data_IF_360243654106
#
_entry.id   IF_360243654106
#
_cell.length_a   1.000
_cell.length_b   1.000
_cell.length_c   1.000
_cell.angle_alpha   90.00
_cell.angle_beta   90.00
_cell.angle_gamma   90.00
#
_symmetry.space_group_name_H-M   'P 1'
#
loop_
_entity.id
_entity.type
_entity.pdbx_description
1 polymer ?
#
# COMPACT_ATOMS: atom_id res chain seq x y z
N UNK A 1 -30.06 45.85 -16.62
CA UNK A 1 -29.58 46.17 -15.58
C UNK A 1 -29.12 45.20 -14.57
N UNK A 2 -30.17 44.82 -13.16
CA UNK A 2 -29.57 44.56 -12.00
C UNK A 2 -29.19 42.96 -11.76
N UNK A 3 -29.59 42.00 -13.08
CA UNK A 3 -29.33 40.81 -12.84
C UNK A 3 -27.93 40.80 -13.64
N UNK A 4 -27.25 41.15 -14.75
CA UNK A 4 -26.21 41.31 -15.32
C UNK A 4 -25.36 41.51 -14.13
N UNK A 5 -25.58 42.64 -13.65
CA UNK A 5 -24.16 43.20 -12.71
C UNK A 5 -24.24 42.08 -11.76
N UNK A 6 -25.34 41.37 -10.91
CA UNK A 6 -25.17 40.47 -10.16
C UNK A 6 -24.80 39.31 -10.16
N UNK A 7 -24.64 38.81 -11.83
CA UNK A 7 -23.47 37.89 -12.56
C UNK A 7 -22.28 37.91 -12.45
N UNK A 8 -21.71 39.37 -13.00
CA UNK A 8 -20.67 39.65 -13.00
C UNK A 8 -19.91 39.85 -11.71
N UNK A 9 -20.59 40.48 -10.24
CA UNK A 9 -20.08 40.27 -9.06
C UNK A 9 -19.92 38.98 -8.78
N UNK A 10 -20.96 38.07 -8.83
CA UNK A 10 -20.49 36.45 -8.28
C UNK A 10 -19.39 36.01 -9.30
N UNK A 11 -19.03 36.11 -10.80
CA UNK A 11 -18.20 35.55 -11.03
C UNK A 11 -17.01 36.44 -10.57
N UNK A 12 -16.41 37.88 -10.23
CA UNK A 12 -15.44 38.27 -9.74
C UNK A 12 -15.04 37.33 -8.60
N UNK A 13 -16.08 37.51 -7.80
CA UNK A 13 -16.02 37.14 -6.38
C UNK A 13 -15.45 35.41 -6.49
N UNK A 14 -15.78 34.59 -7.37
CA UNK A 14 -15.96 33.24 -7.73
C UNK A 14 -13.96 33.09 -8.01
N UNK A 15 -13.76 33.97 -8.98
CA UNK A 15 -12.50 33.83 -9.65
C UNK A 15 -11.21 34.43 -8.45
N UNK A 16 -11.76 35.63 -8.04
CA UNK A 16 -10.60 36.18 -6.92
C UNK A 16 -10.62 35.03 -5.58
N UNK A 17 -11.33 34.03 -4.90
CA UNK A 17 -11.28 33.40 -4.41
C UNK A 17 -10.70 32.06 -4.71
N UNK A 18 -10.20 31.54 -6.29
CA UNK A 18 -9.65 30.70 -6.76
C UNK A 18 -8.10 30.59 -7.06
N UNK A 19 -7.98 32.68 -7.39
CA UNK A 19 -6.60 33.21 -7.67
C UNK A 19 -5.67 33.16 -6.44
N UNK A 20 -7.08 33.37 -4.72
CA UNK A 20 -6.29 33.16 -3.37
C UNK A 20 -5.63 31.88 -3.11
N UNK A 21 -6.70 30.61 -3.62
CA UNK A 21 -6.21 29.40 -3.26
C UNK A 21 -5.07 28.92 -4.05
N UNK A 22 -4.95 29.23 -5.52
CA UNK A 22 -3.67 28.77 -6.48
C UNK A 22 -3.26 30.17 -6.59
N UNK A 23 -2.48 30.42 -6.44
CA UNK A 23 -1.40 31.91 -6.93
C UNK A 23 -0.56 32.32 -7.99
N UNK A 24 -0.41 30.54 -8.08
CA UNK A 24 0.40 30.22 -9.23
C UNK A 24 -0.30 30.24 -11.02
N UNK A 25 -1.37 30.34 -10.52
CA UNK A 25 -2.41 30.46 -11.81
C UNK A 25 -1.54 31.73 -12.99
N UNK A 26 -2.07 31.68 -14.14
CA UNK A 26 -1.88 33.02 -14.63
C UNK A 26 -3.06 33.86 -14.72
N UNK A 27 -4.58 33.38 -14.36
CA UNK A 27 -5.72 34.13 -14.84
C UNK A 27 -5.23 35.18 -13.79
N UNK A 28 -6.61 36.43 -14.30
CA UNK A 28 -6.97 37.85 -13.54
C UNK A 28 -8.01 37.50 -12.73
N UNK A 29 -8.86 38.09 -11.81
CA UNK A 29 -10.07 38.07 -11.60
C UNK A 29 -10.89 39.37 -12.15
N UNK A 30 -10.22 40.28 -12.45
CA UNK A 30 -10.64 41.37 -13.45
C UNK A 30 -10.88 41.28 -14.91
N UNK A 31 -10.83 39.85 -15.24
CA UNK A 31 -10.71 39.52 -16.94
C UNK A 31 -12.66 39.52 -16.95
N UNK A 32 -12.77 40.49 -18.56
CA UNK A 32 -13.73 40.47 -18.79
C UNK A 32 -14.42 39.10 -19.79
N UNK A 33 -13.21 38.36 -20.11
CA UNK A 33 -13.79 37.28 -20.70
C UNK A 33 -12.90 35.81 -20.18
N UNK A 34 -13.86 34.43 -19.99
CA UNK A 34 -13.55 33.66 -19.87
C UNK A 34 -12.14 32.61 -20.45
N UNK A 35 -12.06 33.37 -21.56
CA UNK A 35 -10.96 32.75 -22.54
C UNK A 35 -9.32 32.19 -21.70
N UNK A 36 -9.07 32.70 -20.89
CA UNK A 36 -7.91 32.73 -20.44
C UNK A 36 -8.60 31.31 -19.13
N UNK A 37 -9.58 31.36 -18.65
CA UNK A 37 -9.81 29.81 -17.42
C UNK A 37 -10.53 29.03 -18.29
N UNK A 38 -10.95 29.06 -19.46
CA UNK A 38 -11.30 27.95 -20.84
C UNK A 38 -9.77 27.11 -21.59
N UNK A 39 -8.83 28.23 -21.15
CA UNK A 39 -7.68 27.65 -22.42
C UNK A 39 -6.91 26.75 -20.35
N UNK A 40 -7.00 27.70 -19.35
CA UNK A 40 -6.57 26.64 -18.33
C UNK A 40 -6.61 25.13 -17.83
N UNK A 41 -8.37 25.67 -17.86
CA UNK A 41 -9.41 24.25 -17.69
C UNK A 41 -8.95 23.13 -18.53
N UNK A 42 -8.63 23.34 -20.20
CA UNK A 42 -7.99 22.60 -21.17
C UNK A 42 -6.92 21.83 -21.08
N UNK A 43 -6.09 22.93 -20.66
CA UNK A 43 -4.76 22.46 -20.25
C UNK A 43 -4.61 21.43 -19.23
N UNK A 44 -5.36 21.79 -17.99
CA UNK A 44 -5.66 20.76 -16.98
C UNK A 44 -5.97 19.51 -17.16
N UNK A 45 -7.18 19.38 -18.11
CA UNK A 45 -7.56 18.10 -18.34
C UNK A 45 -6.98 17.34 -19.49
N UNK A 46 -6.55 18.16 -20.60
CA UNK A 46 -5.52 17.16 -21.41
C UNK A 46 -4.28 16.91 -21.52
N UNK A 47 -3.30 17.96 -20.43
CA UNK A 47 -2.06 17.82 -20.09
C UNK A 47 -1.92 17.67 -18.47
N UNK A 48 -2.24 17.93 -17.68
CA UNK A 48 -1.32 18.26 -16.28
C UNK A 48 -2.42 17.16 -15.73
N UNK A 49 -3.67 16.20 -16.03
CA UNK A 49 -4.33 15.05 -14.87
C UNK A 49 -3.47 13.94 -15.90
N UNK A 50 -3.43 13.83 -17.07
CA UNK A 50 -2.68 12.82 -17.48
C UNK A 50 -1.65 12.39 -17.19
N UNK A 51 -1.00 13.49 -17.21
CA UNK A 51 0.56 13.52 -16.48
C UNK A 51 0.65 13.07 -15.01
N UNK A 52 -0.48 13.33 -14.48
CA UNK A 52 -0.35 13.17 -12.61
C UNK A 52 -0.68 12.19 -12.72
N UNK A 53 -2.24 11.96 -13.56
CA UNK A 53 -2.23 9.87 -13.33
C UNK A 53 -1.45 9.05 -13.69
N UNK A 54 -0.50 9.10 -15.01
CA UNK A 54 0.82 8.25 -15.42
C UNK A 54 2.10 8.47 -14.11
N UNK A 55 2.31 9.67 -13.89
CA UNK A 55 3.48 9.69 -12.42
C UNK A 55 2.53 9.07 -11.40
N UNK A 56 1.66 9.07 -11.02
CA UNK A 56 1.17 8.59 -9.82
C UNK A 56 0.59 6.96 -9.73
N UNK A 57 0.47 6.47 -11.10
CA UNK A 57 0.74 4.92 -11.42
C UNK A 57 2.19 4.60 -11.01
N UNK A 58 3.19 4.90 -11.37
CA UNK A 58 4.23 4.94 -11.62
C UNK A 58 4.85 4.79 -10.14
N UNK A 59 4.75 5.74 -9.20
CA UNK A 59 5.08 5.72 -8.26
C UNK A 59 4.15 4.84 -7.40
N UNK A 60 3.62 4.32 -8.32
CA UNK A 60 2.14 3.36 -6.68
C UNK A 60 2.84 1.69 -7.23
N UNK A 61 2.92 1.67 -8.56
CA UNK A 61 4.31 0.30 -8.97
C UNK A 61 5.22 0.04 -8.18
N UNK A 62 5.86 1.39 -7.71
CA UNK A 62 7.28 1.07 -7.36
C UNK A 62 6.94 1.11 -5.65
N UNK A 63 6.07 1.34 -5.17
CA UNK A 63 5.42 0.78 -3.82
C UNK A 63 5.11 -0.01 -3.69
N UNK A 64 4.26 -0.73 -4.54
CA UNK A 64 3.65 -1.91 -4.28
C UNK A 64 5.33 -2.83 -4.63
N UNK A 65 6.26 -2.80 -5.34
CA UNK A 65 7.27 -3.46 -5.78
C UNK A 65 7.89 -3.60 -4.32
N UNK A 66 8.28 -2.68 -3.64
CA UNK A 66 8.91 -2.36 -2.57
C UNK A 66 8.36 -2.89 -1.24
N UNK A 67 7.11 -2.57 -0.99
CA UNK A 67 5.50 -3.42 -0.32
C UNK A 67 6.11 -4.65 -0.11
N UNK A 68 5.98 -5.41 -1.51
CA UNK A 68 6.47 -6.72 -1.62
C UNK A 68 7.98 -7.21 -1.52
N UNK A 69 8.58 -6.95 -1.72
CA UNK A 69 9.94 -7.30 -1.69
C UNK A 69 10.46 -7.01 -0.10
N UNK A 70 9.61 -6.49 0.21
CA UNK A 70 10.57 -5.93 1.94
C UNK A 70 9.42 -6.37 2.97
N UNK A 71 8.11 -6.51 2.60
CA UNK A 71 7.35 -6.34 3.62
C UNK A 71 6.80 -8.02 3.85
N UNK A 72 6.47 -8.51 2.55
CA UNK A 72 6.03 -10.11 2.37
C UNK A 72 6.82 -10.83 2.55
N UNK A 73 8.08 -10.64 1.93
CA UNK A 73 8.96 -11.36 2.44
C UNK A 73 9.69 -11.44 4.12
N UNK A 74 9.68 -10.28 4.57
CA UNK A 74 9.89 -10.58 5.81
C UNK A 74 9.04 -11.10 6.82
N UNK A 75 7.67 -10.72 6.10
CA UNK A 75 7.02 -11.69 7.05
C UNK A 75 6.64 -13.52 6.56
N UNK A 76 7.04 -13.84 5.49
CA UNK A 76 7.07 -15.37 5.46
C UNK A 76 8.56 -15.33 6.26
N UNK A 77 9.61 -14.83 6.45
CA UNK A 77 10.92 -15.17 6.94
C UNK A 77 10.56 -15.72 8.31
N UNK A 78 10.30 -14.97 8.62
CA UNK A 78 10.03 -14.44 10.39
C UNK A 78 8.63 -15.87 10.83
N UNK A 79 7.89 -15.90 10.12
CA UNK A 79 6.57 -17.35 10.07
C UNK A 79 7.52 -18.90 9.84
N UNK A 80 8.45 -18.44 8.74
CA UNK A 80 9.41 -19.89 9.03
C UNK A 80 10.16 -20.04 10.17
N UNK A 81 11.14 -18.72 10.72
CA UNK A 81 11.60 -19.12 11.44
C UNK A 81 10.74 -19.52 12.75
N UNK A 82 9.59 -18.32 13.13
CA UNK A 82 8.90 -19.45 13.97
C UNK A 82 8.31 -20.73 14.14
N UNK A 83 8.19 -21.28 13.19
CA UNK A 83 7.77 -22.63 12.60
C UNK A 83 9.15 -23.41 13.28
N UNK A 84 9.94 -22.74 12.42
CA UNK A 84 11.75 -23.95 13.04
C UNK A 84 11.54 -23.43 14.45
N UNK A 85 11.40 -22.71 15.20
CA UNK A 85 11.33 -22.57 16.35
C UNK A 85 10.36 -23.36 17.55
N UNK A 86 9.14 -23.46 16.63
CA UNK A 86 8.16 -24.12 17.57
C UNK A 86 8.84 -25.71 17.17
N UNK A 87 9.39 -25.89 16.20
CA UNK A 87 9.61 -27.51 15.77
C UNK A 87 10.76 -28.42 16.79
N UNK A 88 11.84 -27.25 17.16
CA UNK A 88 12.75 -27.27 17.86
C UNK A 88 12.56 -27.47 19.23
N UNK A 89 11.42 -26.78 20.14
CA UNK A 89 10.67 -27.12 21.37
C UNK A 89 10.00 -28.07 21.50
N UNK A 90 9.60 -28.40 19.97
CA UNK A 90 8.87 -29.74 19.94
C UNK A 90 9.53 -31.24 20.34
N UNK A 91 10.71 -30.55 19.94
CA UNK A 91 12.00 -32.15 19.88
C UNK A 91 12.30 -31.92 21.14
N UNK A 92 12.76 -30.81 21.58
CA UNK A 92 12.73 -31.04 23.34
C UNK A 92 11.98 -31.58 24.25
N UNK A 93 10.93 -31.22 24.01
CA UNK A 93 9.88 -31.37 24.62
C UNK A 93 9.42 -33.33 25.02
N UNK A 94 9.78 -33.61 23.53
CA UNK A 94 9.54 -34.89 23.85
C UNK A 94 10.69 -35.73 24.08
N UNK A 95 12.00 -34.93 23.87
CA UNK A 95 12.86 -36.08 24.59
C UNK A 95 13.40 -35.71 26.13
N UNK A 96 12.40 -34.50 26.72
CA UNK A 96 12.34 -34.44 28.07
C UNK A 96 10.94 -34.91 28.78
N UNK A 97 10.65 -35.82 29.48
CA UNK A 97 9.42 -36.75 30.04
C UNK A 97 9.07 -36.04 30.56
N UNK A 98 8.29 -35.17 30.74
CA UNK A 98 7.69 -33.89 31.58
C UNK A 98 6.21 -34.94 31.75
N UNK A 99 5.81 -35.79 33.24
CA UNK A 99 4.90 -36.29 33.09
C UNK A 99 3.78 -37.18 32.14
N UNK A 100 2.89 -37.71 32.14
CA UNK A 100 1.86 -38.95 31.30
C UNK A 100 1.08 -37.55 30.28
N UNK A 101 1.51 -35.95 30.24
CA UNK A 101 0.80 -35.56 29.22
C UNK A 101 1.94 -34.96 28.17
N UNK A 102 1.58 -35.31 26.82
CA UNK A 102 2.16 -34.63 25.34
C UNK A 102 2.00 -33.15 25.68
N UNK A 103 3.05 -32.69 25.90
CA UNK A 103 3.06 -30.92 25.45
C UNK A 103 3.49 -30.28 23.87
N UNK A 104 2.88 -29.77 23.03
CA UNK A 104 2.72 -29.46 21.45
C UNK A 104 2.05 -28.33 21.24
N UNK A 105 3.64 -27.27 20.94
CA UNK A 105 3.36 -26.05 20.03
C UNK A 105 2.88 -26.12 18.55
N UNK A 106 1.79 -25.39 18.60
CA UNK A 106 1.43 -25.71 16.92
C UNK A 106 1.03 -24.35 16.67
N UNK A 107 1.74 -24.24 15.72
CA UNK A 107 1.72 -22.60 14.45
C UNK A 107 0.35 -22.89 13.46
N UNK A 108 -0.69 -22.34 13.47
CA UNK A 108 -1.85 -22.48 12.85
C UNK A 108 -2.00 -21.11 12.12
N UNK A 109 -2.72 -21.08 10.91
CA UNK A 109 -3.38 -19.55 10.26
C UNK A 109 -4.24 -18.94 11.48
N UNK A 110 -3.96 -17.54 11.97
CA UNK A 110 -4.93 -17.03 12.73
C UNK A 110 -6.71 -16.74 12.07
N UNK A 111 -7.31 -17.32 12.78
CA UNK A 111 -8.76 -17.23 12.41
C UNK A 111 -9.71 -16.33 12.73
N UNK A 112 -8.33 -14.96 12.38
CA UNK A 112 -9.42 -13.81 12.12
C UNK A 112 -9.02 -13.15 10.42
N UNK A 113 -9.58 -11.91 10.19
CA UNK A 113 -9.22 -11.30 8.97
C UNK A 113 -7.55 -11.50 7.92
N UNK A 114 -6.62 -11.62 8.82
CA UNK A 114 -5.49 -12.26 8.61
C UNK A 114 -5.19 -13.10 8.01
N UNK A 115 -5.60 -13.90 9.16
CA UNK A 115 -5.53 -15.57 8.39
C UNK A 115 -5.41 -15.71 7.13
N UNK A 116 -6.67 -15.02 5.74
CA UNK A 116 -6.90 -14.92 4.79
C UNK A 116 -5.22 -14.76 4.15
N UNK A 117 -4.44 -14.11 4.53
CA UNK A 117 -3.17 -14.01 3.32
C UNK A 117 -2.12 -15.19 4.09
N UNK A 118 -2.48 -15.77 5.10
CA UNK A 118 -1.41 -16.88 5.15
C UNK A 118 -0.86 -17.96 4.14
N UNK A 119 -1.56 -18.44 3.56
CA UNK A 119 -1.09 -19.32 1.82
C UNK A 119 -0.78 -18.24 1.42
N UNK A 120 -0.65 -17.22 0.64
CA UNK A 120 -0.17 -16.27 0.00
C UNK A 120 1.48 -16.27 1.21
N UNK A 121 1.18 -15.67 2.00
CA UNK A 121 2.65 -15.81 2.98
C UNK A 121 3.59 -16.91 3.49
N UNK A 122 2.86 -18.00 2.88
CA UNK A 122 3.53 -19.30 2.94
C UNK A 122 3.87 -20.00 1.58
N UNK A 123 3.68 -19.51 0.00
CA UNK A 123 4.37 -19.58 -0.64
C UNK A 123 5.10 -20.07 -0.70
N UNK A 124 5.40 -21.15 -1.65
CA UNK A 124 6.80 -21.47 -2.30
C UNK A 124 7.62 -20.49 -3.14
N UNK A 125 7.38 -20.06 -3.73
CA UNK A 125 7.45 -19.22 -4.41
C UNK A 125 8.29 -17.71 -4.06
N UNK A 126 7.73 -17.48 -2.58
CA UNK A 126 8.76 -16.83 -1.33
C UNK A 126 10.06 -17.47 -1.16
N UNK A 127 10.38 -18.47 -1.34
CA UNK A 127 11.84 -19.03 -0.84
C UNK A 127 12.87 -19.04 -1.80
N UNK A 128 12.50 -19.07 -3.06
CA UNK A 128 13.75 -18.59 -4.01
C UNK A 128 14.38 -17.31 -4.17
N UNK A 129 13.73 -16.73 -3.51
CA UNK A 129 14.43 -15.41 -3.06
C UNK A 129 15.49 -15.36 -1.78
N UNK A 130 15.83 -16.17 -0.91
CA UNK A 130 16.81 -16.46 0.06
C UNK A 130 18.28 -16.30 -0.90
N UNK A 131 19.11 -15.06 -0.53
CA UNK A 131 20.19 -15.08 -0.80
C UNK A 131 21.21 -16.56 -1.07
N UNK A 132 20.82 -17.02 0.68
CA UNK A 132 21.58 -18.53 0.76
C UNK A 132 21.86 -19.87 0.17
N UNK A 133 20.44 -19.71 -0.94
CA UNK A 133 19.98 -20.70 -1.33
C UNK A 133 21.41 -20.94 -3.32
N UNK A 134 22.11 -19.53 -3.20
CA UNK A 134 22.48 -19.73 -4.63
C UNK A 134 22.65 -19.13 -5.58
N UNK A 135 21.30 -18.86 -5.45
CA UNK A 135 20.45 -17.73 -6.72
C UNK A 135 20.83 -16.70 -7.51
N UNK A 136 21.88 -16.88 -8.28
CA UNK A 136 22.73 -15.60 -9.37
C UNK A 136 21.93 -14.53 -9.07
N UNK A 137 21.99 -13.25 -8.38
CA UNK A 137 21.24 -12.00 -8.41
C UNK A 137 21.32 -11.33 -9.91
N UNK A 138 20.04 -11.41 -10.31
CA UNK A 138 19.30 -11.10 -11.88
C UNK A 138 18.71 -11.88 -12.68
N UNK A 139 18.27 -13.01 -11.98
CA UNK A 139 17.22 -13.87 -12.85
C UNK A 139 15.96 -13.56 -12.43
N UNK A 140 15.06 -12.88 -13.05
CA UNK A 140 13.83 -13.20 -13.26
C UNK A 140 13.45 -14.09 -13.03
N UNK A 141 13.24 -15.06 -11.64
CA UNK A 141 12.61 -16.44 -11.70
C UNK A 141 11.09 -16.48 -12.48
N UNK A 142 10.82 -17.13 -13.24
CA UNK A 142 9.24 -17.47 -14.11
C UNK A 142 8.32 -17.72 -12.91
N UNK A 143 8.52 -18.08 -12.04
CA UNK A 143 7.44 -18.34 -10.57
C UNK A 143 7.24 -16.82 -10.51
N UNK A 144 7.94 -15.56 -10.63
CA UNK A 144 7.27 -14.43 -9.87
C UNK A 144 5.93 -14.00 -10.50
N UNK A 145 5.83 -14.09 -11.67
CA UNK A 145 4.56 -14.00 -12.73
C UNK A 145 3.75 -14.46 -11.91
N UNK A 146 3.84 -15.85 -11.91
CA UNK A 146 3.07 -16.82 -11.87
C UNK A 146 2.12 -16.67 -10.16
N UNK A 147 3.19 -16.40 -9.43
CA UNK A 147 2.66 -15.99 -7.74
C UNK A 147 1.78 -14.82 -7.75
N UNK A 148 2.41 -13.33 -8.46
CA UNK A 148 1.07 -12.42 -8.99
C UNK A 148 -0.01 -12.74 -8.88
N UNK A 149 -0.28 -13.51 -10.16
CA UNK A 149 -1.31 -14.13 -10.56
C UNK A 149 -2.60 -14.51 -10.12
N UNK A 150 -1.80 -15.69 -9.22
CA UNK A 150 -2.17 -16.43 -8.56
C UNK A 150 -2.74 -15.49 -6.85
N UNK A 151 -1.99 -14.45 -6.22
CA UNK A 151 -2.32 -14.13 -5.61
C UNK A 151 -2.43 -12.09 -5.47
N UNK A 152 -2.96 -11.99 -6.48
CA UNK A 152 -3.25 -10.33 -6.80
C UNK A 152 -4.15 -10.10 -6.19
N UNK A 153 -5.24 -10.39 -6.27
CA UNK A 153 -6.08 -9.89 -5.05
C UNK A 153 -5.61 -10.01 -3.43
N UNK A 154 -5.25 -10.55 -3.18
CA UNK A 154 -4.59 -10.39 -1.60
C UNK A 154 -3.42 -9.86 -1.86
N UNK A 155 -2.45 -9.34 -2.50
CA UNK A 155 -1.63 -8.89 -2.58
C UNK A 155 -1.94 -7.22 -2.33
N UNK A 156 -3.37 -6.78 -3.36
CA UNK A 156 -3.38 -5.56 -3.31
C UNK A 156 -4.00 -4.98 -1.90
N UNK A 157 -5.06 -6.17 -1.69
CA UNK A 157 -6.07 -6.20 0.14
C UNK A 157 -4.60 -5.86 0.72
N UNK A 158 -3.64 -6.64 0.84
CA UNK A 158 -2.56 -6.22 2.03
C UNK A 158 -1.48 -4.54 1.93
N UNK A 159 -1.39 -4.76 0.35
CA UNK A 159 -0.85 -3.53 0.52
C UNK A 159 -1.53 -2.02 0.61
N UNK A 160 -2.91 -2.32 0.25
CA UNK A 160 -3.69 -1.13 0.63
C UNK A 160 -3.68 -0.86 2.13
N UNK A 161 -3.74 -1.86 2.87
CA UNK A 161 -3.19 -1.96 4.58
C UNK A 161 -1.79 -0.68 4.35
N UNK A 162 -0.95 -1.00 3.99
CA UNK A 162 -0.01 -0.37 3.91
C UNK A 162 0.06 0.95 3.14
N UNK A 163 -0.96 1.69 2.14
CA UNK A 163 -0.94 2.92 2.07
C UNK A 163 -1.29 3.72 2.86
N UNK A 164 -0.40 4.82 2.70
CA UNK A 164 -0.64 6.18 3.62
C UNK A 164 -1.98 7.29 3.27
N UNK A 165 -2.36 7.17 4.35
CA UNK A 165 -3.80 7.90 3.96
C UNK A 165 -3.82 9.11 3.31
N UNK A 166 -4.77 9.20 2.56
CA UNK A 166 -4.84 10.72 1.28
C UNK A 166 -5.43 12.03 2.33
N UNK A 167 -5.30 11.54 3.84
CA UNK A 167 -6.40 13.24 4.75
C UNK A 167 -4.64 13.80 5.40
N UNK A 168 -4.91 14.84 5.52
CA UNK A 168 -4.14 15.55 5.90
C UNK A 168 -4.04 15.56 7.62
N UNK A 169 -5.08 15.40 8.48
CA UNK A 169 -5.45 14.62 9.21
C UNK A 169 -4.32 13.99 10.20
N UNK A 170 -3.83 14.66 11.66
CA UNK A 170 -2.48 13.88 11.76
C UNK A 170 -2.70 12.67 12.89
N UNK A 171 -3.98 12.97 13.47
CA UNK A 171 -4.77 11.92 14.36
C UNK A 171 -5.06 10.25 13.32
N UNK A 172 -5.28 10.85 11.86
CA UNK A 172 -5.74 9.92 11.22
C UNK A 172 -4.98 9.31 10.78
N UNK A 173 -2.95 9.91 10.28
CA UNK A 173 -1.76 9.32 9.97
C UNK A 173 -1.48 8.83 11.09
N UNK A 174 -2.09 9.01 12.82
CA UNK A 174 -1.41 8.00 13.92
C UNK A 174 -1.89 7.13 13.78
N UNK A 175 -3.44 7.09 13.68
CA UNK A 175 -3.38 5.32 13.27
C UNK A 175 -3.56 4.68 12.34
N UNK A 176 -3.46 4.98 11.20
CA UNK A 176 -3.14 4.54 9.97
C UNK A 176 -1.56 3.85 10.35
N UNK A 177 -0.79 4.42 11.47
CA UNK A 177 0.92 4.42 11.21
C UNK A 177 0.70 2.66 12.18
N UNK A 178 -0.23 2.95 13.41
CA UNK A 178 -0.62 1.97 13.97
C UNK A 178 -0.93 0.47 13.60
N UNK A 179 -2.46 1.05 12.36
CA UNK A 179 -2.44 -0.28 12.17
C UNK A 179 -0.97 -1.01 11.01
N UNK A 180 -1.17 -0.11 10.08
CA UNK A 180 0.33 -0.60 9.83
C UNK A 180 1.59 -1.55 10.61
N UNK A 181 1.55 -0.66 11.30
CA UNK A 181 2.53 -1.76 12.13
C UNK A 181 2.24 -3.19 12.48
N UNK A 182 0.57 -3.15 12.87
CA UNK A 182 0.22 -4.36 13.07
C UNK A 182 0.00 -5.23 11.84
N UNK A 183 0.05 -4.97 10.53
CA UNK A 183 -0.23 -5.51 9.50
C UNK A 183 1.82 -6.17 9.09
N UNK A 184 2.21 -5.46 10.05
CA UNK A 184 3.98 -5.79 9.94
C UNK A 184 4.43 -7.09 10.64
N UNK A 185 3.34 -6.94 11.90
CA UNK A 185 3.64 -8.52 12.54
C UNK A 185 3.35 -9.35 12.33
N UNK A 186 4.26 -10.34 12.18
CA UNK A 186 3.74 -11.42 11.58
C UNK A 186 3.02 -12.12 12.64
N UNK A 187 2.84 -12.41 14.16
CA UNK A 187 1.99 -12.91 14.83
C UNK A 187 0.43 -12.81 14.79
N UNK A 188 -0.16 -11.58 13.96
CA UNK A 188 -1.40 -11.55 13.46
C UNK A 188 -2.01 -12.42 12.31
N UNK A 189 -1.03 -13.23 11.82
CA UNK A 189 -1.37 -14.12 10.80
C UNK A 189 -0.88 -15.63 11.42
N UNK A 190 -0.36 -15.75 12.50
CA UNK A 190 -1.05 -16.93 12.97
C UNK A 190 -1.89 -17.18 14.63
#
# INVERSE_FOLDING_TARGET
>A
GGRQQSCVETLQTARYRYIKEFPSGQCSGAEKSNKAYEELLEKYEKDYEPEYESEFEEQCKVIYKSLRENVIGTIHGDIKAAKRHAYEINRLLRETNFSDSTYQIKIEPAKNENGQFYDMLMAEELDSKNPDNGGIAGQISFGEDDFYKKYEQKIKLLTDKFMPPRDEDEHLRMQKRKEMEQYADYRNYL
#
